data_IF_585425098062
#
_entry.id   IF_585425098062
#
_cell.length_a   1.000
_cell.length_b   1.000
_cell.length_c   1.000
_cell.angle_alpha   90.00
_cell.angle_beta   90.00
_cell.angle_gamma   90.00
#
_symmetry.space_group_name_H-M   'P 1'
#
loop_
_entity.id
_entity.type
_entity.pdbx_description
1 polymer ?
#
# COMPACT_ATOMS: atom_id res chain seq x y z
N UNK A 1 -18.68 11.95 -16.23
CA UNK A 1 -18.70 12.22 -15.45
C UNK A 1 -18.70 14.02 -14.80
N UNK A 2 -18.84 14.52 -13.75
CA UNK A 2 -18.58 15.79 -13.30
C UNK A 2 -18.28 15.25 -11.94
N UNK A 3 -17.47 15.25 -11.45
CA UNK A 3 -17.75 15.33 -9.60
C UNK A 3 -17.65 16.89 -9.07
N UNK A 4 -18.48 17.00 -8.13
CA UNK A 4 -19.20 18.08 -7.55
C UNK A 4 -18.13 17.56 -5.83
N UNK A 5 -17.27 18.59 -5.62
CA UNK A 5 -16.71 18.67 -4.02
C UNK A 5 -17.07 19.23 -2.88
N UNK A 6 -16.77 18.97 -2.06
CA UNK A 6 -17.25 19.75 -0.63
C UNK A 6 -17.13 21.34 -0.64
N UNK A 7 -16.66 21.70 -0.73
CA UNK A 7 -15.72 23.08 -1.59
C UNK A 7 -16.02 24.02 -2.68
N UNK A 8 -17.28 23.27 -3.17
CA UNK A 8 -18.01 23.46 -4.39
C UNK A 8 -17.29 23.60 -5.75
N UNK A 9 -15.92 23.07 -5.55
CA UNK A 9 -15.40 22.89 -7.10
C UNK A 9 -15.73 21.36 -7.68
N UNK A 10 -15.91 21.80 -8.69
CA UNK A 10 -15.99 20.97 -10.07
C UNK A 10 -14.90 20.24 -10.82
N UNK A 11 -15.06 19.42 -10.94
CA UNK A 11 -14.02 18.27 -12.31
C UNK A 11 -14.51 17.19 -13.06
N UNK A 12 -14.32 16.78 -14.13
CA UNK A 12 -14.66 16.33 -15.34
C UNK A 12 -13.45 14.63 -14.87
N UNK A 13 -13.99 13.94 -14.17
CA UNK A 13 -14.14 12.48 -13.92
C UNK A 13 -14.17 11.62 -14.34
N UNK A 14 -14.71 11.71 -15.76
CA UNK A 14 -15.08 10.62 -16.66
C UNK A 14 -14.49 9.38 -16.93
N UNK A 15 -13.18 10.08 -16.90
CA UNK A 15 -11.53 8.79 -17.63
C UNK A 15 -11.14 8.31 -16.24
N UNK A 16 -11.84 9.18 -15.30
CA UNK A 16 -11.08 7.84 -14.09
C UNK A 16 -11.58 6.93 -13.82
N UNK A 17 -10.04 5.49 -13.20
CA UNK A 17 -10.87 4.26 -13.34
C UNK A 17 -11.46 4.14 -12.26
N UNK A 18 -11.37 4.31 -11.23
CA UNK A 18 -12.52 4.12 -9.88
C UNK A 18 -14.09 4.91 -10.07
N UNK A 19 -13.98 6.03 -10.83
CA UNK A 19 -15.32 6.33 -11.49
C UNK A 19 -16.12 5.73 -12.55
N UNK A 20 -15.33 5.00 -13.52
CA UNK A 20 -15.70 4.37 -14.84
C UNK A 20 -16.50 2.67 -14.06
N UNK A 21 -15.71 2.36 -12.90
CA UNK A 21 -16.02 0.98 -12.40
C UNK A 21 -16.95 1.04 -11.35
N UNK A 22 -16.87 2.35 -10.78
CA UNK A 22 -18.28 2.44 -9.59
C UNK A 22 -19.46 3.07 -10.40
N UNK A 23 -19.46 3.09 -11.72
CA UNK A 23 -20.43 3.43 -12.66
C UNK A 23 -20.85 2.13 -12.74
N UNK A 24 -20.44 1.29 -13.37
CA UNK A 24 -20.64 -0.31 -13.37
C UNK A 24 -21.34 -0.83 -11.55
N UNK A 25 -21.17 -0.16 -10.94
CA UNK A 25 -22.03 -0.95 -9.44
C UNK A 25 -20.61 -1.43 -9.02
N UNK A 26 -19.77 -1.41 -8.73
CA UNK A 26 -18.53 -1.86 -8.67
C UNK A 26 -17.92 -0.85 -7.01
N UNK A 27 -17.82 -0.84 -5.90
CA UNK A 27 -17.21 -0.30 -5.12
C UNK A 27 -15.48 -0.49 -5.08
N UNK A 28 -14.99 0.64 -5.04
CA UNK A 28 -14.00 0.76 -5.82
C UNK A 28 -12.83 1.76 -4.72
N UNK A 29 -11.27 1.25 -4.88
CA UNK A 29 -10.18 2.52 -4.67
C UNK A 29 -9.53 2.46 -6.04
N UNK A 30 -9.09 3.96 -5.80
CA UNK A 30 -7.99 4.44 -6.86
C UNK A 30 -6.87 4.09 -6.45
N UNK A 31 -5.79 3.95 -7.62
CA UNK A 31 -4.97 3.71 -7.24
C UNK A 31 -3.99 5.58 -6.57
N UNK A 32 -3.05 5.47 -5.63
CA UNK A 32 -1.85 6.84 -5.53
C UNK A 32 -2.77 7.95 -6.52
N UNK A 33 -3.05 9.10 -6.59
CA UNK A 33 -3.25 10.02 -7.65
C UNK A 33 -2.80 11.73 -6.88
N UNK A 34 -2.07 12.35 -7.36
CA UNK A 34 -1.70 13.48 -6.95
C UNK A 34 -2.86 14.52 -7.27
N UNK A 35 -3.27 15.22 -6.10
CA UNK A 35 -4.05 15.78 -5.92
C UNK A 35 -3.71 17.33 -6.86
N UNK A 36 -4.80 17.24 -7.59
CA UNK A 36 -4.85 18.92 -8.61
C UNK A 36 -4.92 20.06 -7.43
N UNK A 37 -5.33 19.80 -6.22
CA UNK A 37 -5.46 21.26 -5.51
C UNK A 37 -4.52 21.71 -4.82
N UNK A 38 -3.86 20.54 -4.03
CA UNK A 38 -2.95 20.14 -2.82
C UNK A 38 -1.58 19.94 -2.95
N UNK A 39 -1.47 19.48 -4.23
CA UNK A 39 -0.31 18.19 -4.35
C UNK A 39 0.17 17.41 -3.23
N UNK A 40 -0.81 17.04 -2.61
CA UNK A 40 -0.97 15.93 -1.64
C UNK A 40 -0.92 14.16 -2.74
N UNK A 41 -0.34 13.37 -2.58
CA UNK A 41 -1.18 12.03 -3.08
C UNK A 41 -1.97 11.69 -2.28
N UNK A 42 -2.83 11.42 -2.97
CA UNK A 42 -4.58 10.99 -2.28
C UNK A 42 -5.14 9.52 -3.14
N UNK A 43 -5.63 9.12 -2.16
CA UNK A 43 -6.34 7.41 -2.72
C UNK A 43 -8.15 8.04 -2.94
N UNK A 44 -8.64 7.58 -3.96
CA UNK A 44 -10.25 7.89 -3.58
C UNK A 44 -11.02 6.53 -3.20
N UNK A 45 -11.67 6.54 -2.33
CA UNK A 45 -12.80 5.46 -2.30
C UNK A 45 -14.05 5.64 -2.76
N UNK A 46 -14.12 4.69 -4.13
CA UNK A 46 -15.34 5.02 -4.66
C UNK A 46 -16.94 3.98 -4.39
N UNK A 47 -17.88 4.28 -4.00
CA UNK A 47 -18.97 3.72 -3.56
C UNK A 47 -20.14 4.30 -4.87
N UNK A 48 -21.10 3.17 -5.79
CA UNK A 48 -21.85 3.15 -6.13
C UNK A 48 -23.58 3.64 -5.52
N UNK A 49 -23.84 5.15 -5.96
CA UNK A 49 -24.69 5.56 -6.09
C UNK A 49 -26.30 4.53 -6.35
N UNK A 50 -26.82 4.07 -5.88
CA UNK A 50 -28.28 3.48 -6.96
C UNK A 50 -29.44 4.42 -6.67
N UNK A 51 -30.44 4.40 -7.33
CA UNK A 51 -31.49 4.66 -7.43
C UNK A 51 -32.54 3.84 -8.75
N UNK A 52 -33.25 3.41 -8.21
CA UNK A 52 -34.53 2.45 -9.15
C UNK A 52 -33.99 1.51 -9.46
N UNK A 53 -32.85 0.48 -8.93
CA UNK A 53 -31.96 -0.59 -9.34
C UNK A 53 -31.05 -0.43 -10.54
N UNK A 54 -30.83 1.75 -10.90
CA UNK A 54 -29.73 1.73 -11.52
C UNK A 54 -28.68 2.69 -10.99
N UNK A 55 -27.57 2.67 -11.06
CA UNK A 55 -26.16 3.61 -11.16
C UNK A 55 -26.87 5.10 -11.62
N UNK A 56 -26.73 5.95 -10.39
CA UNK A 56 -26.88 7.20 -10.78
C UNK A 56 -25.62 8.00 -10.79
N UNK A 57 -25.04 7.20 -10.24
CA UNK A 57 -23.34 8.24 -9.56
C UNK A 57 -22.18 7.18 -8.84
N UNK A 58 -21.49 8.28 -8.34
CA UNK A 58 -20.29 7.49 -7.35
C UNK A 58 -20.26 8.82 -6.66
N UNK A 59 -20.27 7.75 -5.33
CA UNK A 59 -19.81 8.43 -4.19
C UNK A 59 -18.40 8.70 -4.01
N UNK A 60 -17.49 9.83 -3.75
CA UNK A 60 -16.54 9.46 -3.54
C UNK A 60 -15.43 10.19 -2.35
N UNK A 61 -14.87 9.92 -1.60
CA UNK A 61 -13.93 9.78 0.08
C UNK A 61 -12.73 10.02 -0.67
N UNK A 62 -11.98 11.25 -0.57
CA UNK A 62 -10.78 11.77 -0.75
C UNK A 62 -9.79 11.11 0.19
N UNK A 63 -8.81 10.57 0.88
CA UNK A 63 -8.22 10.63 1.66
C UNK A 63 -6.51 10.46 1.27
N UNK A 64 -5.79 11.20 2.18
CA UNK A 64 -4.04 10.99 1.81
C UNK A 64 -3.79 9.70 2.33
N UNK A 65 -2.55 9.92 1.32
CA UNK A 65 -2.03 8.72 2.07
C UNK A 65 -1.40 8.11 3.38
N UNK A 66 -1.41 9.11 3.93
CA UNK A 66 -0.29 9.63 5.31
C UNK A 66 -1.44 9.35 5.69
N UNK A 67 -3.03 9.40 5.99
CA UNK A 67 -4.83 9.37 6.73
C UNK A 67 -4.59 8.06 6.89
N UNK A 68 -4.33 7.65 5.15
CA UNK A 68 -4.69 5.63 4.92
C UNK A 68 -3.97 5.11 5.52
N UNK A 69 -2.80 5.33 5.96
CA UNK A 69 -1.43 4.18 6.30
C UNK A 69 -1.65 4.46 8.10
N UNK A 70 -2.17 5.71 8.36
CA UNK A 70 -2.58 5.45 9.95
C UNK A 70 -3.86 4.85 10.47
N UNK A 71 -5.07 4.75 9.10
CA UNK A 71 -6.72 3.92 9.51
C UNK A 71 -5.66 2.06 9.44
N UNK A 72 -5.15 1.85 8.28
CA UNK A 72 -4.83 0.61 8.42
C UNK A 72 -4.08 -0.35 9.19
N UNK A 73 -3.26 0.73 9.74
CA UNK A 73 -1.77 0.13 10.51
C UNK A 73 -2.38 0.69 12.10
N UNK A 74 -3.07 1.34 12.72
CA UNK A 74 -3.61 1.36 13.87
C UNK A 74 -3.26 0.53 15.10
N UNK A 75 -2.46 0.65 15.38
CA UNK A 75 -2.26 -0.39 17.00
C UNK A 75 -1.71 -1.98 16.36
N UNK A 76 -1.16 -2.13 14.90
CA UNK A 76 -1.40 -3.57 14.22
C UNK A 76 0.04 -4.10 15.14
N UNK A 77 1.20 -3.81 15.95
CA UNK A 77 2.41 -4.29 15.84
C UNK A 77 3.00 -3.64 17.05
N UNK A 78 2.71 -2.77 18.19
CA UNK A 78 2.94 -1.92 19.17
C UNK A 78 4.72 -1.36 18.69
N UNK A 79 4.66 -0.57 17.84
CA UNK A 79 6.25 0.02 17.77
C UNK A 79 6.64 -1.17 17.35
N UNK A 80 6.88 -2.69 16.70
CA UNK A 80 8.03 -3.23 17.04
C UNK A 80 8.11 -3.31 15.06
N UNK A 81 8.89 -2.99 14.72
CA UNK A 81 8.58 -3.35 12.98
C UNK A 81 8.28 -2.01 12.13
N UNK A 82 8.02 -2.60 10.59
CA UNK A 82 7.02 -1.31 10.16
C UNK A 82 6.49 -2.37 9.09
N UNK A 83 5.48 -1.68 8.47
CA UNK A 83 4.55 -2.25 7.15
C UNK A 83 4.42 -1.64 6.39
N UNK A 84 4.69 -2.24 5.04
CA UNK A 84 4.21 -1.01 3.52
C UNK A 84 3.45 -1.64 2.85
N UNK A 85 2.61 -1.14 2.47
CA UNK A 85 1.65 -1.56 1.26
C UNK A 85 2.53 -0.93 -0.14
N UNK A 86 2.40 -1.98 -1.04
CA UNK A 86 2.63 -1.52 -2.45
C UNK A 86 1.55 -2.09 -3.20
N UNK A 87 2.06 -1.27 -4.97
CA UNK A 87 1.82 -2.31 -5.77
C UNK A 87 3.05 -3.35 -6.35
N UNK A 88 2.28 -4.02 -7.11
CA UNK A 88 2.44 -5.23 -7.74
C UNK A 88 4.14 -5.32 -8.67
N UNK A 89 4.50 -4.08 -8.43
CA UNK A 89 5.84 -3.49 -9.59
C UNK A 89 6.70 -2.46 -8.26
N UNK A 90 6.31 -2.54 -6.94
CA UNK A 90 6.77 -2.39 -6.00
C UNK A 90 6.73 -1.22 -5.56
N UNK A 91 5.81 -0.02 -6.25
CA UNK A 91 5.54 0.93 -5.86
C UNK A 91 5.46 1.52 -4.53
N UNK A 92 5.42 1.91 -3.82
CA UNK A 92 5.27 2.44 -2.09
C UNK A 92 3.99 3.69 -2.08
N UNK A 93 2.86 2.56 -1.62
CA UNK A 93 1.34 3.43 -1.41
C UNK A 93 1.33 4.10 0.30
N UNK A 94 1.74 2.69 0.76
CA UNK A 94 1.87 3.38 2.14
C UNK A 94 2.93 2.86 2.86
N UNK A 95 2.78 3.61 4.16
CA UNK A 95 4.11 2.58 5.05
C UNK A 95 4.09 3.00 6.61
N UNK A 96 3.91 2.77 7.61
CA UNK A 96 4.07 2.82 9.01
C UNK A 96 5.20 1.81 9.77
N UNK A 97 5.30 2.73 10.94
CA UNK A 97 7.01 1.99 11.76
C UNK A 97 8.30 2.69 11.65
N UNK A 98 8.96 2.14 12.29
CA UNK A 98 10.34 2.60 12.75
C UNK A 98 11.50 2.21 11.66
N UNK A 99 11.43 2.43 11.02
CA UNK A 99 12.47 2.69 9.38
C UNK A 99 14.05 3.10 9.68
N UNK A 100 14.44 2.61 11.21
CA UNK A 100 15.42 2.79 11.52
C UNK A 100 16.81 2.95 10.38
N UNK A 101 16.90 2.46 9.33
CA UNK A 101 17.67 2.46 8.44
C UNK A 101 17.54 3.63 6.98
N UNK A 102 16.53 3.71 6.98
CA UNK A 102 16.27 4.31 5.58
C UNK A 102 15.03 5.32 5.70
N UNK A 103 15.01 6.54 5.32
CA UNK A 103 13.91 7.64 5.08
C UNK A 103 13.12 7.00 3.89
N UNK A 104 11.86 6.75 4.00
CA UNK A 104 10.88 5.59 2.78
C UNK A 104 10.06 6.62 2.62
N UNK A 105 9.76 7.19 1.18
CA UNK A 105 8.97 8.24 0.93
C UNK A 105 7.97 7.35 -0.34
N UNK A 106 6.97 8.07 0.12
CA UNK A 106 5.83 7.44 -0.99
C UNK A 106 5.98 7.56 -2.37
N UNK A 107 5.83 6.58 -3.09
CA UNK A 107 6.48 6.81 -4.61
C UNK A 107 7.52 6.10 -5.00
N UNK A 108 8.45 5.80 -4.04
CA UNK A 108 9.93 5.05 -4.09
C UNK A 108 9.20 3.09 -4.24
N UNK A 109 10.51 3.09 -4.33
CA UNK A 109 10.14 1.24 -5.19
C UNK A 109 11.09 0.50 -4.14
N UNK A 110 9.99 -0.31 -3.29
CA UNK A 110 10.48 -1.62 -3.01
C UNK A 110 11.48 -2.45 -3.05
N UNK A 111 11.50 -3.03 -4.80
CA UNK A 111 12.60 -3.51 -4.78
C UNK A 111 14.30 -2.96 -4.95
N UNK A 112 14.22 -1.43 -5.25
CA UNK A 112 15.26 -0.71 -4.86
C UNK A 112 15.04 -0.17 -3.53
N UNK A 113 14.58 -0.19 -2.60
CA UNK A 113 14.86 0.15 -1.13
C UNK A 113 15.80 -1.43 -0.78
N UNK A 114 15.31 -2.51 -1.40
CA UNK A 114 15.76 -3.97 -0.95
C UNK A 114 16.99 -4.15 -1.98
N UNK A 115 17.58 -3.44 -2.48
CA UNK A 115 19.46 -3.33 -3.73
C UNK A 115 19.66 -4.84 -2.90
N UNK A 116 21.11 -4.13 -3.86
CA UNK A 116 22.39 -5.61 -3.42
C UNK A 116 23.01 -4.95 -1.75
N UNK A 117 22.63 -4.33 -1.26
CA UNK A 117 22.87 -3.97 0.27
C UNK A 117 22.05 -4.97 1.34
N UNK A 118 20.89 -5.87 0.64
CA UNK A 118 19.89 -6.92 1.67
C UNK A 118 20.27 -8.03 1.24
N UNK A 119 20.72 -8.96 2.01
CA UNK A 119 20.87 -10.18 2.09
C UNK A 119 19.65 -10.73 2.40
N UNK A 120 19.26 -11.75 1.24
CA UNK A 120 18.23 -12.66 1.39
C UNK A 120 18.54 -13.97 1.72
N UNK A 121 17.92 -14.71 2.53
CA UNK A 121 18.61 -15.77 2.99
C UNK A 121 18.35 -17.35 2.48
N UNK A 122 16.61 -17.16 2.40
CA UNK A 122 15.56 -18.10 1.67
C UNK A 122 15.35 -18.63 0.46
N UNK A 123 15.36 -17.28 -0.28
CA UNK A 123 15.17 -16.61 -1.43
C UNK A 123 15.89 -15.71 -1.97
N UNK A 124 15.46 -14.97 -3.34
CA UNK A 124 15.64 -13.41 -3.93
C UNK A 124 15.29 -12.70 -4.16
N UNK A 125 15.59 -11.49 -4.62
CA UNK A 125 14.73 -10.07 -4.90
C UNK A 125 14.20 -10.92 -6.42
N UNK A 126 14.68 -11.56 -6.74
CA UNK A 126 13.98 -11.67 -8.20
C UNK A 126 12.79 -12.72 -8.10
N UNK A 127 13.02 -13.81 -7.05
CA UNK A 127 11.09 -14.48 -6.64
C UNK A 127 10.50 -13.72 -6.23
N UNK A 128 10.55 -12.81 -4.84
CA UNK A 128 10.12 -11.79 -4.29
C UNK A 128 9.09 -10.89 -5.22
N UNK A 129 10.24 -10.14 -6.40
CA UNK A 129 9.13 -9.06 -7.57
C UNK A 129 8.44 -10.51 -8.71
N UNK A 130 8.44 -12.07 -8.40
CA UNK A 130 8.13 -12.70 -9.31
C UNK A 130 6.43 -13.15 -8.44
N UNK A 131 6.55 -13.46 -6.85
CA UNK A 131 5.57 -13.36 -6.24
C UNK A 131 4.84 -12.02 -6.06
N UNK A 132 4.94 -10.91 -6.28
CA UNK A 132 4.23 -9.56 -6.44
C UNK A 132 3.59 -9.60 -7.61
N UNK A 133 4.27 -10.62 -8.51
CA UNK A 133 3.38 -10.02 -10.04
C UNK A 133 2.14 -11.28 -9.99
N UNK A 134 2.35 -12.23 -9.18
CA UNK A 134 1.30 -13.40 -9.32
C UNK A 134 0.57 -13.19 -8.36
N UNK A 135 0.78 -12.09 -7.10
CA UNK A 135 -0.22 -11.90 -6.00
C UNK A 135 0.13 -13.17 -4.87
N UNK A 136 1.32 -13.81 -4.82
CA UNK A 136 1.43 -15.25 -4.28
C UNK A 136 2.52 -14.76 -2.69
N UNK A 137 1.95 -15.34 -1.42
CA UNK A 137 2.37 -15.06 -0.51
C UNK A 137 3.93 -15.16 0.00
N UNK A 138 5.03 -14.37 0.89
CA UNK A 138 5.91 -15.47 1.24
C UNK A 138 6.40 -14.53 2.38
N UNK A 139 7.18 -15.42 2.63
CA UNK A 139 8.01 -15.28 4.17
C UNK A 139 9.48 -15.36 4.27
N UNK A 140 10.36 -14.60 4.34
CA UNK A 140 11.94 -14.93 4.25
C UNK A 140 12.54 -14.23 5.56
N UNK A 141 13.84 -14.75 5.50
CA UNK A 141 14.36 -13.96 6.12
C UNK A 141 15.35 -13.11 5.69
N UNK A 142 15.55 -12.05 6.40
CA UNK A 142 16.49 -10.88 5.68
C UNK A 142 17.33 -9.99 6.64
N UNK A 143 18.85 -9.55 6.16
CA UNK A 143 19.62 -8.85 6.77
C UNK A 143 19.91 -7.59 5.94
N UNK A 144 19.68 -6.46 6.22
CA UNK A 144 20.03 -5.31 5.44
C UNK A 144 21.32 -4.73 6.26
N UNK A 145 22.33 -4.19 5.04
CA UNK A 145 23.52 -4.38 5.21
C UNK A 145 24.32 -4.96 6.03
N UNK A 146 25.64 -4.77 6.88
CA UNK A 146 26.57 -5.73 7.31
C UNK A 146 26.12 -5.54 8.52
N UNK A 147 25.23 -5.54 9.39
CA UNK A 147 24.91 -5.39 10.59
C UNK A 147 24.39 -7.39 10.92
N UNK A 148 24.78 -7.86 11.79
CA UNK A 148 24.40 -9.20 12.15
C UNK A 148 23.29 -9.50 13.27
N UNK A 149 22.86 -7.80 13.89
CA UNK A 149 21.56 -7.33 14.67
C UNK A 149 20.25 -6.87 13.71
N UNK A 150 20.54 -6.79 12.28
CA UNK A 150 19.60 -6.33 11.80
C UNK A 150 18.88 -7.67 11.11
N UNK A 151 18.52 -8.36 11.06
CA UNK A 151 18.01 -9.77 11.13
C UNK A 151 16.56 -9.70 11.19
N UNK A 152 15.92 -9.85 10.21
CA UNK A 152 14.67 -9.75 10.15
C UNK A 152 13.56 -10.98 9.30
N UNK A 153 12.40 -10.74 9.73
CA UNK A 153 11.49 -11.50 8.75
C UNK A 153 11.02 -10.46 7.91
N UNK A 154 10.83 -10.73 6.53
CA UNK A 154 9.69 -9.86 5.80
C UNK A 154 9.05 -10.79 5.37
N UNK A 155 7.64 -10.97 5.72
CA UNK A 155 6.20 -11.36 5.03
C UNK A 155 5.71 -10.73 4.02
N UNK A 156 4.61 -11.01 3.36
CA UNK A 156 3.77 -10.32 2.26
C UNK A 156 3.11 -11.03 1.28
N UNK A 157 1.64 -10.89 1.39
CA UNK A 157 0.68 -11.11 0.36
C UNK A 157 -0.02 -10.05 0.06
N UNK A 158 -0.73 -10.68 -1.02
CA UNK A 158 -1.74 -10.07 -2.10
C UNK A 158 -2.56 -9.51 -0.73
N UNK A 159 -3.19 -7.77 -1.19
CA UNK A 159 -4.38 -7.56 -0.45
C UNK A 159 -5.38 -7.86 -0.97
N UNK A 160 -5.77 -8.71 -1.75
CA UNK A 160 -6.82 -8.67 -3.10
C UNK A 160 -8.01 -7.39 -3.31
N UNK A 161 -7.14 -6.47 -3.34
CA UNK A 161 -7.32 -5.30 -3.72
C UNK A 161 -6.46 -4.50 -4.42
N UNK A 162 -7.22 -4.30 -5.51
CA UNK A 162 -6.13 -3.90 -6.55
C UNK A 162 -5.20 -4.66 -7.37
N UNK A 163 -3.96 -4.64 -7.32
CA UNK A 163 -2.77 -5.17 -7.34
C UNK A 163 -1.88 -4.67 -6.37
N UNK A 164 -2.51 -4.84 -5.02
CA UNK A 164 -1.50 -4.42 -3.69
C UNK A 164 -0.97 -4.61 -3.15
N UNK A 165 0.31 -5.27 -2.71
CA UNK A 165 0.65 -5.99 -1.94
C UNK A 165 1.09 -5.21 -0.18
N UNK A 166 1.36 -5.78 0.51
CA UNK A 166 0.82 -6.13 2.08
C UNK A 166 2.19 -6.43 2.49
N UNK A 167 3.31 -5.76 2.75
CA UNK A 167 4.86 -6.30 3.85
C UNK A 167 4.56 -5.49 4.88
N UNK A 168 5.13 -6.88 5.92
CA UNK A 168 5.43 -6.61 7.11
C UNK A 168 7.13 -7.02 7.26
N UNK A 169 7.42 -6.16 7.97
CA UNK A 169 9.03 -6.30 8.85
C UNK A 169 9.51 -6.33 10.03
N UNK A 170 9.76 -7.58 10.75
CA UNK A 170 10.01 -7.58 11.90
C UNK A 170 11.00 -7.99 12.26
N UNK A 171 12.29 -7.89 13.43
CA UNK A 171 12.96 -7.82 14.05
C UNK A 171 12.90 -9.41 14.35
N UNK A 172 13.56 -10.12 14.10
CA UNK A 172 13.93 -11.89 14.65
C UNK A 172 13.55 -11.96 15.87
N UNK A 173 14.45 -11.04 16.61
CA UNK A 173 14.45 -10.97 18.30
C UNK A 173 13.22 -11.03 19.20
N UNK A 174 12.01 -10.10 17.95
CA UNK A 174 11.14 -9.68 18.67
C UNK A 174 10.04 -10.76 18.25
N UNK A 175 9.89 -11.36 16.85
CA UNK A 175 9.20 -12.14 16.71
C UNK A 175 9.17 -13.50 17.12
N UNK A 176 10.54 -13.83 17.94
CA UNK A 176 10.55 -15.22 18.78
C UNK A 176 10.52 -14.93 20.22
N UNK A 177 10.13 -13.58 20.55
CA UNK A 177 9.18 -13.26 21.44
C UNK A 177 7.77 -13.78 22.30
N UNK A 178 7.60 -13.99 21.15
CA UNK A 178 6.33 -14.10 21.32
C UNK A 178 5.71 -16.32 21.92
N UNK A 179 6.86 -16.92 21.31
CA UNK A 179 6.58 -17.78 21.50
C UNK A 179 7.09 -18.38 22.94
N UNK A 180 7.55 -17.73 24.20
CA UNK A 180 8.02 -17.63 25.40
C UNK A 180 6.88 -17.17 26.33
#
# INVERSE_FOLDING_TARGET
GTAHYDNGAEKNVSLRRYFKEGMEGKETLSDPLESSVDKETRVILGVPVWKNGKVIGVLGGSYNVTALSRMLFNDFFEDVGYTLITTSDGEIIAYDGDFAYHEIEYGDNFFEFYDDQTLIFDSSLTEVKKDFTVGADGLMKIRIGNDYNSDRYLAYTDMGLNDWMICYVIPVSEAQKSYN
#
